data_IF_086881366514
#
_entry.id   IF_086881366514
#
_cell.length_a   1.000
_cell.length_b   1.000
_cell.length_c   1.000
_cell.angle_alpha   90.00
_cell.angle_beta   90.00
_cell.angle_gamma   90.00
#
_symmetry.space_group_name_H-M   'P 1'
#
loop_
_entity.id
_entity.type
_entity.pdbx_description
1 polymer ?
#
# COMPACT_ATOMS: atom_id res chain seq x y z
N UNK A 1 -15.34 2.85 20.63
CA UNK A 1 -14.71 1.46 20.51
C UNK A 1 -14.59 1.67 18.86
N UNK A 2 -13.73 1.63 18.26
CA UNK A 2 -12.79 0.98 18.12
C UNK A 2 -11.54 2.06 17.15
N UNK A 3 -10.67 2.62 17.54
CA UNK A 3 -9.49 3.24 16.60
C UNK A 3 -8.30 3.02 16.26
N UNK A 4 -7.86 1.60 17.10
CA UNK A 4 -6.74 0.95 16.70
C UNK A 4 -6.54 0.37 15.17
N UNK A 5 -7.63 0.17 14.24
CA UNK A 5 -7.51 -1.05 13.34
C UNK A 5 -7.73 0.17 11.84
N UNK A 6 -8.02 1.23 12.18
CA UNK A 6 -8.06 2.10 10.80
C UNK A 6 -7.82 2.12 9.89
N UNK A 7 -6.58 2.01 9.34
CA UNK A 7 -5.99 1.50 8.45
C UNK A 7 -6.26 0.05 7.65
N UNK A 8 -6.79 -1.16 8.67
CA UNK A 8 -7.19 -2.17 7.81
C UNK A 8 -8.84 -1.78 7.52
N UNK A 9 -9.86 -1.02 8.36
CA UNK A 9 -11.24 -1.06 7.72
C UNK A 9 -11.12 -0.24 6.57
N UNK A 10 -10.52 1.17 6.93
CA UNK A 10 -10.73 2.48 6.00
C UNK A 10 -9.63 1.33 4.55
N UNK A 11 -9.15 0.73 4.55
CA UNK A 11 -8.12 0.17 3.21
C UNK A 11 -9.32 -0.61 2.43
N UNK A 12 -9.28 -1.90 2.86
CA UNK A 12 -10.67 -1.77 2.84
C UNK A 12 -11.60 -1.85 1.92
N UNK A 13 -12.38 -0.67 2.25
CA UNK A 13 -13.72 0.46 1.74
C UNK A 13 -12.68 1.12 0.30
N UNK A 14 -11.80 1.85 0.92
CA UNK A 14 -10.60 2.17 -0.40
C UNK A 14 -10.87 1.32 -1.84
N UNK A 15 -10.05 -0.38 -1.41
CA UNK A 15 -10.11 -1.24 -2.40
C UNK A 15 -11.55 -1.12 -3.03
N UNK A 16 -12.58 -1.51 -2.27
CA UNK A 16 -13.84 -1.93 -2.54
C UNK A 16 -14.12 -0.55 -3.41
N UNK A 17 -13.79 0.58 -2.89
CA UNK A 17 -14.08 1.57 -3.99
C UNK A 17 -13.89 1.85 -5.03
N UNK A 18 -12.00 1.62 -5.14
CA UNK A 18 -11.71 1.53 -6.64
C UNK A 18 -12.19 0.10 -7.60
N UNK A 19 -12.44 -0.77 -6.96
CA UNK A 19 -13.10 -2.29 -7.49
C UNK A 19 -14.51 -1.42 -8.35
N UNK A 20 -15.24 -0.93 -7.22
CA UNK A 20 -16.59 -0.60 -8.27
C UNK A 20 -16.44 0.81 -9.23
N UNK A 21 -15.54 1.38 -8.93
CA UNK A 21 -15.57 2.62 -10.03
C UNK A 21 -14.41 1.83 -11.05
N UNK A 22 -13.83 0.84 -11.28
CA UNK A 22 -12.90 0.37 -12.07
C UNK A 22 -11.80 1.04 -12.08
N UNK A 23 -11.25 1.28 -10.99
CA UNK A 23 -10.20 2.07 -10.82
C UNK A 23 -8.96 1.02 -11.20
N UNK A 24 -8.10 0.57 -11.76
CA UNK A 24 -7.13 -0.16 -12.04
C UNK A 24 -5.49 -0.36 -11.02
N UNK A 25 -5.36 1.21 -10.46
CA UNK A 25 -4.02 2.21 -10.71
C UNK A 25 -3.69 0.78 -9.38
N UNK A 26 -2.21 1.28 -8.86
CA UNK A 26 -1.21 0.45 -7.34
C UNK A 26 -2.20 1.28 -6.47
N UNK A 27 -2.85 0.72 -5.30
CA UNK A 27 -2.89 1.34 -3.90
C UNK A 27 -1.24 1.26 -3.25
N UNK A 28 -0.74 2.13 -3.07
CA UNK A 28 0.28 2.29 -1.88
C UNK A 28 -0.20 2.82 -0.59
N UNK A 29 -0.09 2.45 0.95
CA UNK A 29 -0.28 2.52 1.91
C UNK A 29 1.06 2.94 3.13
N UNK A 30 1.06 4.20 3.64
CA UNK A 30 2.19 4.56 4.21
C UNK A 30 1.46 4.52 5.80
N UNK A 31 2.41 4.59 7.01
CA UNK A 31 2.63 5.20 8.22
C UNK A 31 2.57 4.22 9.42
N UNK A 32 2.32 4.74 10.20
CA UNK A 32 2.70 3.76 11.78
C UNK A 32 1.63 2.51 11.54
N UNK A 33 2.23 0.89 10.92
CA UNK A 33 1.36 -0.16 10.55
C UNK A 33 2.09 -1.04 11.23
N UNK A 34 1.88 -1.90 12.29
CA UNK A 34 1.98 -3.29 12.62
C UNK A 34 2.98 -4.25 11.62
N UNK A 35 3.82 -4.97 11.55
CA UNK A 35 4.36 -5.68 10.88
C UNK A 35 2.92 -6.76 9.81
N UNK A 36 2.24 -7.60 11.37
CA UNK A 36 1.12 -8.45 10.92
C UNK A 36 -0.28 -7.98 9.85
N UNK A 37 -0.25 -6.33 10.32
CA UNK A 37 -1.52 -6.16 9.39
C UNK A 37 -0.85 -5.49 8.21
N UNK A 38 0.59 -4.93 7.95
CA UNK A 38 1.52 -4.73 6.76
C UNK A 38 1.33 -6.02 5.84
N UNK A 39 1.22 -6.95 6.00
CA UNK A 39 0.89 -8.55 4.97
C UNK A 39 -0.27 -8.66 5.34
N UNK A 40 -1.57 -8.41 6.19
CA UNK A 40 -2.73 -8.78 5.89
C UNK A 40 -3.21 -7.50 4.40
N UNK A 41 -2.67 -6.78 4.42
CA UNK A 41 -3.00 -4.93 3.11
C UNK A 41 -2.35 -5.71 2.23
N UNK A 42 -1.36 -6.21 2.28
CA UNK A 42 -0.77 -6.85 0.99
C UNK A 42 -1.88 -7.88 0.70
N UNK A 43 -2.11 -8.79 1.46
CA UNK A 43 -3.09 -10.14 1.04
C UNK A 43 -4.22 -9.22 0.61
N UNK A 44 -4.62 -8.39 1.03
CA UNK A 44 -6.02 -7.86 0.44
C UNK A 44 -5.64 -7.18 -0.83
N UNK A 45 -4.35 -6.93 -1.24
CA UNK A 45 -4.39 -6.20 -2.55
C UNK A 45 -3.64 -4.95 -2.60
N UNK A 46 -3.17 -4.72 -2.11
CA UNK A 46 -2.52 -3.33 -1.27
C UNK A 46 -0.71 -3.75 -1.90
N UNK A 47 -0.67 -2.72 -3.39
CA UNK A 47 0.94 -3.00 -3.85
C UNK A 47 1.88 -2.51 -2.89
N UNK A 48 2.16 -2.22 -2.34
CA UNK A 48 3.21 -1.46 -1.18
C UNK A 48 2.81 -1.19 0.38
N UNK A 49 3.21 -1.20 1.10
CA UNK A 49 3.01 -0.60 2.27
C UNK A 49 4.44 0.06 2.82
N UNK A 50 4.59 0.88 3.37
CA UNK A 50 5.47 1.87 3.95
C UNK A 50 5.32 2.40 5.36
N UNK A 51 6.51 1.94 6.22
CA UNK A 51 6.30 1.78 7.83
C UNK A 51 7.27 2.70 7.96
N UNK A 52 6.85 2.89 9.49
CA UNK A 52 8.75 3.77 9.99
C UNK A 52 10.07 3.09 9.94
N UNK A 53 10.11 1.78 9.29
CA UNK A 53 11.32 0.93 9.23
C UNK A 53 11.60 1.73 7.39
N UNK A 54 11.04 1.48 6.94
CA UNK A 54 10.96 2.00 5.59
C UNK A 54 11.77 3.68 5.14
N UNK A 55 12.71 3.80 5.50
CA UNK A 55 13.45 5.12 5.74
C UNK A 55 14.30 5.95 4.38
N UNK A 56 14.54 4.90 3.94
CA UNK A 56 15.35 5.24 2.57
C UNK A 56 14.61 5.62 1.45
N UNK A 57 14.18 6.91 1.55
CA UNK A 57 12.92 7.97 0.55
C UNK A 57 13.62 7.16 -1.55
N UNK A 58 14.98 7.41 -1.29
CA UNK A 58 14.90 7.31 -3.19
C UNK A 58 14.61 5.66 -3.24
N UNK A 59 14.87 5.09 -2.63
CA UNK A 59 14.19 3.21 -2.44
C UNK A 59 12.88 3.31 -2.61
N UNK A 60 11.99 4.34 -1.74
CA UNK A 60 10.36 4.25 -1.75
C UNK A 60 10.10 4.71 -3.33
N UNK A 61 10.33 5.70 -3.81
CA UNK A 61 10.49 6.49 -4.87
C UNK A 61 10.63 5.64 -6.22
N UNK A 62 11.71 4.64 -5.99
CA UNK A 62 12.36 3.57 -7.18
C UNK A 62 11.19 2.54 -6.84
N UNK A 63 10.51 1.97 -5.82
CA UNK A 63 9.86 1.26 -5.68
C UNK A 63 8.23 1.31 -6.31
N UNK A 64 7.88 2.78 -5.87
CA UNK A 64 6.60 3.45 -6.22
C UNK A 64 6.15 3.70 -7.84
N UNK A 65 7.52 3.98 -8.51
CA UNK A 65 7.79 4.05 -10.34
C UNK A 65 7.52 2.58 -10.71
N UNK A 66 8.36 1.86 -10.11
CA UNK A 66 8.34 0.31 -10.78
C UNK A 66 7.10 -0.21 -10.80
N UNK A 67 6.16 0.13 -9.91
CA UNK A 67 4.97 -0.46 -9.66
C UNK A 67 3.92 0.33 -10.68
N UNK A 68 4.28 0.77 -11.60
CA UNK A 68 3.74 1.52 -12.82
C UNK A 68 4.21 1.52 -14.08
N UNK A 69 5.09 1.60 -14.09
CA UNK A 69 6.58 0.92 -15.04
C UNK A 69 7.54 -0.17 -14.54
N UNK A 70 7.43 -1.07 -15.49
CA UNK A 70 7.70 -2.36 -15.02
C UNK A 70 9.42 -2.33 -15.66
N UNK A 71 9.93 -1.85 -16.42
CA UNK A 71 10.71 -1.63 -16.80
C UNK A 71 12.18 -0.74 -16.39
N UNK A 72 11.63 0.52 -15.43
CA UNK A 72 12.12 1.02 -14.29
C UNK A 72 13.03 0.16 -13.41
N UNK A 73 12.21 -1.12 -13.01
CA UNK A 73 12.07 -1.94 -11.95
C UNK A 73 13.36 -2.98 -12.34
N UNK A 74 13.50 -3.01 -13.49
CA UNK A 74 14.53 -3.78 -13.71
C UNK A 74 16.19 -3.62 -14.03
N UNK A 75 15.92 -1.94 -14.02
CA UNK A 75 17.75 -1.25 -14.29
C UNK A 75 17.95 -1.20 -12.82
#
# INVERSE_FOLDING_TARGET
>A
RSSRASHMSLVAEVLERMRREGIEAPLVIGGIIPEEDAARLRALGVAAVYTPKDFELNRIMLDIVGLVDPEVAAA
#
